data_IF_011122996173
#
_entry.id   IF_011122996173
#
_cell.length_a   1.000
_cell.length_b   1.000
_cell.length_c   1.000
_cell.angle_alpha   90.00
_cell.angle_beta   90.00
_cell.angle_gamma   90.00
#
_symmetry.space_group_name_H-M   'P 1'
#
loop_
_entity.id
_entity.type
_entity.pdbx_description
1 polymer ?
#
# COMPACT_ATOMS: atom_id res chain seq x y z
N UNK A 1 -22.17 7.65 2.31
CA UNK A 1 -20.87 7.48 3.37
C UNK A 1 -19.79 6.85 3.42
N UNK A 2 -19.09 8.26 2.94
CA UNK A 2 -17.62 7.91 2.73
C UNK A 2 -16.22 8.54 3.01
N UNK A 3 -17.05 8.44 4.39
CA UNK A 3 -16.09 9.25 5.95
C UNK A 3 -15.19 7.68 5.74
N UNK A 4 -13.93 7.93 5.85
CA UNK A 4 -12.94 7.26 6.55
C UNK A 4 -12.17 6.31 6.23
N UNK A 5 -12.16 5.69 4.57
CA UNK A 5 -11.06 5.07 4.00
C UNK A 5 -9.97 5.11 3.68
N UNK A 6 -9.92 7.11 3.86
CA UNK A 6 -8.31 7.39 3.86
C UNK A 6 -8.18 7.83 5.68
N UNK A 7 -6.69 8.39 5.98
CA UNK A 7 -6.91 8.70 6.82
C UNK A 7 -7.16 10.34 6.97
N UNK A 8 -7.64 10.80 8.21
CA UNK A 8 -8.22 12.38 7.80
C UNK A 8 -7.14 13.45 8.01
N UNK A 9 -5.96 12.76 9.44
CA UNK A 9 -5.13 13.65 9.55
C UNK A 9 -3.86 12.81 9.20
N UNK A 10 -3.32 12.48 8.74
CA UNK A 10 -2.68 11.65 8.28
C UNK A 10 -1.09 11.95 8.32
N UNK A 11 -0.27 11.16 9.53
CA UNK A 11 0.79 11.49 9.82
C UNK A 11 1.71 9.79 9.67
N UNK A 12 3.10 10.08 10.00
CA UNK A 12 4.27 8.83 9.48
C UNK A 12 4.14 8.43 11.12
N UNK A 13 3.92 7.52 11.68
CA UNK A 13 4.12 6.51 12.56
C UNK A 13 5.03 5.57 12.68
N UNK A 14 6.09 5.02 13.19
CA UNK A 14 6.47 3.69 13.72
C UNK A 14 5.51 2.47 14.17
N UNK A 15 4.97 1.57 13.17
CA UNK A 15 4.26 0.70 13.78
C UNK A 15 5.45 -0.38 14.40
N UNK A 16 4.88 -1.01 15.59
CA UNK A 16 5.99 -1.88 16.16
C UNK A 16 5.67 -3.40 15.56
N UNK A 17 6.43 -4.45 15.33
CA UNK A 17 6.22 -5.64 15.03
C UNK A 17 5.10 -6.53 16.10
N UNK A 18 4.12 -6.89 15.46
CA UNK A 18 3.26 -7.81 16.57
C UNK A 18 2.35 -6.78 17.83
N UNK A 19 2.50 -5.49 17.10
CA UNK A 19 1.46 -4.68 18.24
C UNK A 19 -0.08 -4.46 17.53
N UNK A 20 0.21 -4.81 16.23
CA UNK A 20 -1.48 -5.16 15.89
C UNK A 20 -2.20 -6.25 15.83
N UNK A 21 -3.11 -6.37 15.92
CA UNK A 21 -4.52 -7.59 15.86
C UNK A 21 -4.22 -8.71 15.03
N UNK A 22 -4.21 -7.60 13.65
CA UNK A 22 -4.50 -8.15 12.38
C UNK A 22 -3.39 -7.92 11.85
N UNK A 23 -2.97 -6.99 11.65
CA UNK A 23 -1.94 -6.83 10.85
C UNK A 23 -0.38 -7.03 11.09
N UNK A 24 -0.29 -7.75 12.19
CA UNK A 24 0.97 -8.19 12.89
C UNK A 24 2.15 -7.82 11.89
N UNK A 25 1.73 -7.92 10.97
CA UNK A 25 3.43 -8.01 9.82
C UNK A 25 4.18 -6.90 9.61
N UNK A 26 3.40 -5.41 9.97
CA UNK A 26 3.45 -4.01 9.52
C UNK A 26 4.61 -3.73 11.11
N UNK A 27 6.25 -3.59 10.61
CA UNK A 27 6.90 -3.12 11.45
C UNK A 27 7.90 -2.23 11.00
N UNK A 28 7.54 -1.27 9.99
CA UNK A 28 7.71 -0.02 9.38
C UNK A 28 7.21 1.45 9.84
N UNK A 29 7.20 2.31 9.12
CA UNK A 29 6.98 4.20 9.67
C UNK A 29 5.71 3.92 8.48
N UNK A 30 4.42 3.99 8.92
CA UNK A 30 3.27 3.87 8.11
C UNK A 30 2.38 5.19 8.61
N UNK A 31 1.59 4.97 7.22
CA UNK A 31 0.62 6.37 7.34
C UNK A 31 -0.65 6.17 8.37
N UNK A 32 -0.90 6.78 9.67
CA UNK A 32 -1.89 6.69 10.44
C UNK A 32 -2.22 8.15 10.33
N UNK A 33 -3.96 8.42 11.23
CA UNK A 33 -4.22 9.21 11.53
C UNK A 33 -3.51 10.22 12.67
N UNK A 34 -3.68 11.26 13.16
CA UNK A 34 -2.74 12.24 14.00
C UNK A 34 -3.22 11.54 15.21
N UNK A 35 -5.21 11.05 15.57
CA UNK A 35 -5.38 10.74 16.62
C UNK A 35 -5.51 9.09 16.88
N UNK A 36 -4.17 8.91 16.13
CA UNK A 36 -4.51 7.01 16.14
C UNK A 36 -3.20 6.93 16.20
N UNK A 37 -2.58 7.04 17.51
CA UNK A 37 -1.06 6.87 17.73
C UNK A 37 -0.08 5.37 17.92
N UNK A 38 -1.73 4.31 17.92
CA UNK A 38 -1.07 2.74 17.59
C UNK A 38 -1.25 2.13 16.43
N UNK A 39 -2.07 2.74 15.19
CA UNK A 39 -3.10 2.50 14.17
C UNK A 39 -4.10 1.05 14.03
N UNK A 40 -4.43 0.99 15.90
CA UNK A 40 -5.35 0.11 15.96
C UNK A 40 -6.78 0.63 15.07
N UNK A 41 -7.10 1.89 14.37
CA UNK A 41 -7.95 2.00 13.92
C UNK A 41 -8.20 1.69 12.47
N UNK A 42 -6.88 1.75 11.50
CA UNK A 42 -6.67 1.19 10.66
C UNK A 42 -6.50 -0.49 10.55
N UNK A 43 -5.85 -0.85 11.52
CA UNK A 43 -5.65 -1.99 11.77
C UNK A 43 -7.23 -3.00 11.67
N UNK A 44 -8.35 -2.29 12.93
CA UNK A 44 -9.41 -3.14 12.71
C UNK A 44 -10.47 -2.96 11.48
N UNK A 45 -10.22 -1.60 10.52
CA UNK A 45 -10.39 -1.49 9.26
C UNK A 45 -9.95 -2.73 8.38
N UNK A 46 -9.08 -2.70 8.01
CA UNK A 46 -7.96 -3.57 7.38
C UNK A 46 -8.64 -5.09 7.70
N UNK A 47 -8.90 -5.38 8.83
CA UNK A 47 -9.82 -6.55 9.32
C UNK A 47 -11.12 -6.56 8.85
N UNK A 48 -11.96 -5.65 9.14
CA UNK A 48 -13.13 -6.00 8.29
C UNK A 48 -13.42 -6.62 6.83
N UNK A 49 -12.30 -5.49 5.81
CA UNK A 49 -12.35 -5.88 4.42
C UNK A 49 -11.85 -7.26 4.67
N UNK A 50 -10.71 -7.39 5.07
CA UNK A 50 -10.68 -9.34 5.12
C UNK A 50 -11.47 -10.38 5.53
N UNK A 51 -12.98 -9.55 6.43
CA UNK A 51 -13.42 -10.40 6.93
C UNK A 51 -14.93 -10.71 5.78
N UNK A 52 -15.26 -9.89 5.20
CA UNK A 52 -16.13 -9.73 4.07
C UNK A 52 -15.27 -10.66 2.62
N UNK A 53 -14.15 -10.78 2.42
CA UNK A 53 -13.35 -11.87 1.85
C UNK A 53 -13.57 -13.25 2.40
N UNK A 54 -13.35 -13.39 3.25
CA UNK A 54 -13.35 -14.67 4.24
C UNK A 54 -14.83 -15.29 3.97
N UNK A 55 -16.04 -14.84 4.39
CA UNK A 55 -17.42 -15.01 4.25
C UNK A 55 -17.54 -15.23 3.04
N UNK A 56 -17.12 -14.58 2.01
CA UNK A 56 -17.24 -15.69 0.75
C UNK A 56 -16.31 -16.87 0.20
N UNK A 57 -15.55 -16.56 0.71
CA UNK A 57 -14.92 -18.11 0.63
C UNK A 57 -15.38 -19.68 1.64
N UNK A 58 -15.68 -18.79 2.70
CA UNK A 58 -16.62 -19.68 3.10
C UNK A 58 -17.74 -20.29 2.07
N UNK A 59 -18.64 -20.03 1.38
CA UNK A 59 -19.28 -20.36 0.27
C UNK A 59 -18.84 -20.93 -0.76
N UNK A 60 -17.34 -20.63 -1.17
CA UNK A 60 -17.45 -21.28 -2.24
C UNK A 60 -16.84 -22.60 -2.21
N UNK A 61 -16.62 -23.28 -0.86
CA UNK A 61 -16.35 -24.62 -0.82
C UNK A 61 -14.91 -24.80 -0.75
N UNK A 62 -14.03 -23.95 0.54
CA UNK A 62 -12.68 -24.16 0.32
C UNK A 62 -11.93 -25.75 0.50
N UNK A 63 -12.69 -26.80 0.54
CA UNK A 63 -12.18 -28.01 0.29
C UNK A 63 -12.12 -28.34 -0.93
N UNK A 64 -12.43 -27.71 -2.36
CA UNK A 64 -12.15 -27.56 -3.45
C UNK A 64 -10.81 -26.49 -3.94
N UNK A 65 -10.08 -27.38 -4.58
CA UNK A 65 -8.56 -26.51 -5.08
C UNK A 65 -9.26 -26.11 -6.50
N UNK A 66 -9.54 -25.16 -6.10
CA UNK A 66 -9.60 -24.08 -7.74
C UNK A 66 -7.79 -24.09 -8.22
N UNK A 67 -7.11 -24.16 -7.74
CA UNK A 67 -5.59 -24.17 -8.48
C UNK A 67 -4.95 -24.79 -7.53
N UNK A 68 -3.46 -24.43 -7.97
CA UNK A 68 -2.21 -24.76 -7.07
C UNK A 68 -2.67 -24.17 -5.50
N UNK A 69 -3.01 -23.17 -5.39
CA UNK A 69 -3.59 -22.87 -4.20
C UNK A 69 -5.22 -23.48 -3.69
N UNK A 70 -5.04 -23.08 -2.48
CA UNK A 70 -6.47 -23.03 -2.05
C UNK A 70 -6.67 -21.76 -0.72
N UNK A 71 -8.27 -22.01 -0.28
CA UNK A 71 -8.55 -20.86 0.43
C UNK A 71 -7.81 -20.05 1.63
N UNK A 72 -6.66 -20.89 2.21
CA UNK A 72 -5.64 -20.32 3.23
C UNK A 72 -4.60 -19.59 2.53
N UNK A 73 -4.24 -19.87 1.23
CA UNK A 73 -3.37 -19.34 0.55
C UNK A 73 -3.99 -18.03 0.41
N UNK A 74 -5.18 -18.34 -0.06
CA UNK A 74 -5.52 -16.84 -0.26
C UNK A 74 -5.78 -16.11 0.77
N UNK A 75 -6.57 -16.42 1.84
CA UNK A 75 -6.71 -15.71 3.31
C UNK A 75 -5.10 -14.84 3.08
N UNK A 76 -4.09 -15.93 2.95
CA UNK A 76 -3.03 -14.78 3.89
C UNK A 76 -2.18 -13.82 2.15
N UNK A 77 -2.73 -14.42 0.95
CA UNK A 77 -2.28 -13.13 0.20
C UNK A 77 -3.04 -12.15 -0.06
N UNK A 78 -4.67 -12.02 0.48
CA UNK A 78 -5.40 -11.26 0.75
C UNK A 78 -5.20 -10.61 2.25
N UNK A 79 -5.06 -10.81 3.01
CA UNK A 79 -4.58 -10.39 4.16
C UNK A 79 -3.24 -9.82 4.14
N UNK A 80 -2.05 -10.26 3.76
CA UNK A 80 -0.70 -9.18 2.99
C UNK A 80 -1.03 -7.85 2.20
N UNK A 81 -2.16 -8.22 1.04
CA UNK A 81 -2.18 -6.95 0.10
C UNK A 81 -3.53 -6.18 1.32
N UNK A 82 -4.60 -6.31 2.15
CA UNK A 82 -5.01 -5.48 2.79
C UNK A 82 -4.37 -5.02 3.46
N UNK A 83 -3.20 -5.24 4.43
CA UNK A 83 -2.43 -4.76 5.10
C UNK A 83 -1.94 -4.06 5.00
N UNK A 84 -1.07 -3.97 3.81
CA UNK A 84 -0.04 -3.15 2.26
C UNK A 84 -0.83 -1.72 2.16
N UNK A 85 -2.40 -2.30 1.99
CA UNK A 85 -2.79 -0.87 1.47
C UNK A 85 -3.37 0.17 2.70
N UNK A 86 -3.82 -0.51 3.75
CA UNK A 86 -4.02 -0.06 5.06
C UNK A 86 -2.36 0.64 5.97
N UNK A 87 -1.70 0.36 5.50
CA UNK A 87 -1.10 0.82 6.00
C UNK A 87 0.26 0.52 5.43
N UNK A 88 0.63 2.20 4.51
CA UNK A 88 1.10 2.70 3.46
C UNK A 88 2.33 3.27 4.04
N UNK A 89 3.67 2.71 3.65
CA UNK A 89 5.07 2.96 4.17
C UNK A 89 5.05 4.28 4.05
N UNK A 90 5.42 5.39 4.74
CA UNK A 90 5.76 6.79 4.65
C UNK A 90 7.72 6.74 4.75
N UNK A 91 7.88 8.13 4.63
CA UNK A 91 9.22 8.74 5.10
C UNK A 91 10.00 8.83 4.01
N UNK A 92 11.38 9.80 3.97
CA UNK A 92 11.70 10.16 2.98
C UNK A 92 12.43 8.33 1.61
N UNK A 93 11.96 9.14 0.75
CA UNK A 93 12.07 7.70 -0.69
C UNK A 93 13.19 8.52 -1.60
N UNK A 94 14.25 8.01 -2.12
CA UNK A 94 14.82 8.74 -3.53
C UNK A 94 14.41 7.65 -4.32
N UNK A 95 13.97 8.63 -5.59
CA UNK A 95 13.48 8.24 -6.54
C UNK A 95 14.57 8.66 -7.78
N UNK A 96 15.12 7.54 -8.19
CA UNK A 96 16.30 8.05 -9.33
C UNK A 96 15.28 8.24 -10.70
N UNK A 97 15.83 9.08 -11.38
CA UNK A 97 14.70 9.19 -12.26
C UNK A 97 15.75 9.14 -14.16
N UNK A 98 15.13 8.92 -14.99
CA UNK A 98 16.18 9.52 -16.27
C UNK A 98 16.91 10.91 -15.93
N UNK A 99 16.76 11.99 -15.37
CA UNK A 99 17.16 13.30 -15.18
C UNK A 99 18.09 13.18 -13.69
N UNK A 100 18.42 12.10 -13.22
CA UNK A 100 19.05 12.08 -11.88
C UNK A 100 18.20 11.58 -10.56
N UNK A 101 19.26 11.37 -9.21
CA UNK A 101 18.29 11.21 -8.15
C UNK A 101 17.88 11.76 -7.29
N UNK A 102 16.74 12.13 -7.10
CA UNK A 102 15.47 12.72 -6.19
C UNK A 102 15.08 12.57 -5.19
N UNK A 103 15.55 12.78 -3.70
CA UNK A 103 15.01 12.67 -2.21
C UNK A 103 13.54 13.27 -2.50
N UNK A 104 12.65 12.60 -1.81
CA UNK A 104 11.10 12.95 -2.05
C UNK A 104 11.28 12.35 -0.49
N UNK A 105 10.24 13.42 0.23
CA UNK A 105 10.10 13.88 1.64
C UNK A 105 8.65 13.90 1.91
N UNK A 106 8.24 12.88 2.69
CA UNK A 106 6.82 13.06 3.33
C UNK A 106 6.87 13.95 4.40
N UNK A 107 6.20 14.99 4.21
CA UNK A 107 5.49 16.15 5.12
C UNK A 107 4.57 15.98 5.33
N UNK A 108 4.39 15.93 6.38
CA UNK A 108 2.87 16.30 7.14
C UNK A 108 2.27 17.70 6.86
N UNK A 109 3.26 18.50 6.72
CA UNK A 109 2.71 20.26 7.07
C UNK A 109 2.12 20.47 5.20
N UNK A 110 2.31 19.60 4.70
CA UNK A 110 1.99 19.75 2.84
C UNK A 110 1.52 18.75 2.28
N UNK A 111 0.08 18.40 2.39
CA UNK A 111 -1.04 17.62 2.18
C UNK A 111 -2.67 17.66 2.80
N UNK A 112 -3.05 19.09 3.00
CA UNK A 112 -4.74 19.36 3.19
C UNK A 112 -4.77 19.12 1.52
N UNK A 113 -5.87 18.19 1.41
CA UNK A 113 -6.51 17.90 0.15
C UNK A 113 -8.06 18.83 0.43
N UNK A 114 -8.23 19.70 -0.52
CA UNK A 114 -9.64 20.11 -0.98
C UNK A 114 -10.00 19.37 -1.78
N UNK A 115 -11.11 18.54 -1.54
CA UNK A 115 -11.59 18.24 -2.11
C UNK A 115 -12.62 18.71 -3.07
N UNK A 116 -12.18 19.40 -3.94
CA UNK A 116 -12.55 20.42 -5.17
C UNK A 116 -12.24 20.46 -6.56
N UNK A 117 -12.70 19.81 -7.83
CA UNK A 117 -12.22 19.91 -8.38
C UNK A 117 -12.72 21.30 -9.15
N UNK A 118 -12.25 22.28 -9.70
CA UNK A 118 -12.16 23.43 -10.18
C UNK A 118 -11.25 24.48 -9.82
N UNK A 119 -10.81 24.40 -12.03
CA UNK A 119 -10.14 26.01 -12.15
C UNK A 119 -9.10 26.52 -11.78
N UNK A 120 -8.12 26.45 -12.32
CA UNK A 120 -6.99 27.37 -12.57
C UNK A 120 -7.53 28.90 -13.03
N UNK A 121 -6.61 30.01 -12.20
CA UNK A 121 -6.44 31.35 -12.64
C UNK A 121 -5.11 31.71 -12.11
N UNK A 122 -4.43 32.15 -12.58
CA UNK A 122 -2.95 32.62 -12.07
C UNK A 122 -2.66 33.72 -11.69
N UNK A 123 -1.83 34.01 -10.75
CA UNK A 123 -0.91 35.13 -10.61
C UNK A 123 -0.79 35.65 -9.47
N UNK A 124 0.15 35.42 -9.28
CA UNK A 124 1.58 37.05 -8.05
C UNK A 124 3.08 36.87 -8.23
N UNK A 125 3.60 37.64 -8.46
CA UNK A 125 4.81 38.20 -8.88
C UNK A 125 5.90 38.49 -7.90
N UNK A 126 6.60 37.87 -7.92
CA UNK A 126 8.17 38.27 -7.27
C UNK A 126 8.38 38.10 -5.38
N UNK A 127 9.07 37.59 -5.08
CA UNK A 127 10.70 37.78 -5.04
C UNK A 127 11.59 36.75 -4.24
N UNK A 128 12.78 36.47 -4.79
CA UNK A 128 13.99 35.22 -4.50
C UNK A 128 14.04 35.24 -3.04
N UNK A 129 14.09 34.04 -2.46
CA UNK A 129 14.79 33.33 -1.95
C UNK A 129 14.86 31.89 -2.48
N UNK A 130 15.91 30.98 -2.07
CA UNK A 130 16.19 29.49 -2.85
C UNK A 130 15.74 28.61 -1.90
N UNK A 131 14.50 28.60 -2.03
CA UNK A 131 13.65 27.37 -0.99
C UNK A 131 13.09 26.65 -2.10
N UNK A 132 13.27 25.35 -1.70
CA UNK A 132 13.41 24.09 -2.76
C UNK A 132 11.19 24.48 -2.86
N UNK A 133 10.75 24.71 -3.99
CA UNK A 133 9.51 24.85 -4.28
C UNK A 133 8.94 23.55 -3.77
N UNK A 134 8.50 23.32 -2.73
CA UNK A 134 8.21 21.91 -2.39
C UNK A 134 6.47 21.86 -3.02
N UNK A 135 5.98 22.22 -3.95
CA UNK A 135 5.26 21.55 -5.08
C UNK A 135 4.36 20.51 -4.67
N UNK A 136 3.65 20.08 -4.24
CA UNK A 136 2.82 19.09 -3.88
C UNK A 136 2.44 18.41 -5.33
N UNK A 137 3.23 17.73 -5.77
CA UNK A 137 3.15 16.87 -6.92
C UNK A 137 2.13 15.75 -6.33
N UNK A 138 0.78 15.34 -7.33
CA UNK A 138 0.19 13.72 -7.27
C UNK A 138 0.89 13.65 -7.24
N UNK A 139 1.03 12.27 -5.91
CA UNK A 139 2.02 11.41 -6.04
C UNK A 139 3.82 11.69 -5.58
N UNK A 140 3.59 12.64 -4.66
CA UNK A 140 5.08 13.46 -3.90
C UNK A 140 4.96 13.12 -2.85
N UNK A 141 3.78 12.63 -2.40
CA UNK A 141 3.42 12.18 -0.89
C UNK A 141 4.62 11.36 -0.94
N UNK A 142 5.91 11.63 0.04
CA UNK A 142 7.02 9.95 0.25
C UNK A 142 5.89 9.23 1.01
N UNK A 143 4.99 8.33 0.89
CA UNK A 143 4.45 7.39 0.64
C UNK A 143 5.14 6.57 -0.40
N UNK A 144 5.50 5.19 0.04
CA UNK A 144 5.67 4.13 -0.51
C UNK A 144 5.03 3.48 -1.21
N UNK A 145 4.60 3.56 -2.11
CA UNK A 145 3.73 2.41 -3.05
C UNK A 145 3.45 1.58 -3.03
N UNK A 146 2.76 0.50 -2.81
CA UNK A 146 2.56 -0.77 -2.92
C UNK A 146 3.45 -1.74 -3.85
N UNK A 147 4.07 -2.91 -3.63
CA UNK A 147 4.16 -3.51 -4.76
C UNK A 147 3.05 -4.39 -5.53
N UNK A 148 3.22 -4.17 -6.89
CA UNK A 148 2.12 -4.68 -7.71
C UNK A 148 2.30 -6.35 -7.58
N UNK A 149 3.10 -7.42 -7.56
CA UNK A 149 3.30 -8.23 -7.19
C UNK A 149 2.27 -8.71 -5.29
N UNK A 150 2.44 -7.70 -4.93
CA UNK A 150 1.31 -8.01 -3.53
C UNK A 150 0.00 -8.20 -4.46
N UNK A 151 -0.27 -7.37 -4.58
CA UNK A 151 -1.38 -7.41 -5.62
C UNK A 151 -1.76 -9.03 -6.44
N UNK A 152 -0.96 -8.83 -7.35
CA UNK A 152 -0.96 -10.17 -8.16
C UNK A 152 -0.98 -11.34 -7.13
N UNK A 153 -0.58 -11.38 -6.25
CA UNK A 153 -0.37 -12.81 -5.26
C UNK A 153 -1.74 -12.95 -5.21
N UNK A 154 -2.80 -12.45 -4.98
CA UNK A 154 -4.48 -11.94 -4.32
C UNK A 154 -5.03 -13.00 -5.68
N UNK A 155 -4.64 -12.45 -6.93
CA UNK A 155 -5.43 -12.54 -8.13
C UNK A 155 -4.78 -14.04 -8.63
N UNK A 156 -3.85 -14.62 -8.09
CA UNK A 156 -3.41 -15.79 -8.67
C UNK A 156 -3.36 -16.51 -7.40
N UNK A 157 -3.66 -16.48 -6.14
CA UNK A 157 -4.25 -17.66 -4.90
C UNK A 157 -5.64 -17.68 -4.74
N UNK A 158 -6.43 -16.48 -5.34
CA UNK A 158 -8.13 -16.35 -5.00
C UNK A 158 -9.02 -17.08 -6.00
N UNK A 159 -9.95 -17.73 -5.44
CA UNK A 159 -10.66 -17.67 -6.73
C UNK A 159 -11.37 -16.83 -7.29
N UNK A 160 -11.71 -16.76 -8.70
CA UNK A 160 -11.94 -16.00 -9.40
C UNK A 160 -13.41 -15.40 -9.27
N UNK A 161 -14.07 -15.71 -8.50
CA UNK A 161 -15.71 -15.40 -7.67
C UNK A 161 -15.30 -13.98 -6.72
N UNK A 162 -14.39 -13.61 -6.37
CA UNK A 162 -13.68 -12.72 -5.76
C UNK A 162 -13.76 -11.45 -6.60
N UNK A 163 -13.43 -11.34 -7.96
CA UNK A 163 -13.39 -10.82 -9.03
C UNK A 163 -12.29 -9.50 -8.69
N UNK A 164 -10.95 -9.67 -8.21
CA UNK A 164 -10.34 -8.69 -7.34
C UNK A 164 -8.99 -8.65 -8.56
N UNK A 165 -8.84 -7.58 -9.15
CA UNK A 165 -8.47 -7.07 -10.26
C UNK A 165 -6.60 -6.08 -9.25
N UNK A 166 -5.79 -6.06 -10.69
CA UNK A 166 -4.67 -5.44 -10.32
C UNK A 166 -4.37 -4.41 -11.18
N UNK A 167 -3.70 -3.17 -11.22
CA UNK A 167 -3.85 -2.09 -12.72
C UNK A 167 -2.61 -2.88 -13.12
N UNK A 168 -2.80 -2.35 -14.39
CA UNK A 168 -1.66 -3.32 -15.26
C UNK A 168 -0.50 -2.56 -15.78
N UNK A 169 -0.56 -1.35 -14.79
CA UNK A 169 0.59 -0.25 -14.63
C UNK A 169 1.19 0.34 -13.48
N UNK A 170 1.94 0.90 -13.49
CA UNK A 170 2.63 2.31 -12.31
C UNK A 170 1.22 3.09 -12.27
N UNK A 171 0.98 2.93 -11.02
CA UNK A 171 -0.10 3.91 -10.32
C UNK A 171 0.42 4.28 -9.21
N UNK A 172 -0.28 5.64 -8.87
CA UNK A 172 0.03 6.35 -7.06
C UNK A 172 0.45 5.67 -6.32
N UNK A 173 -0.73 4.21 -6.49
CA UNK A 173 -0.91 3.33 -5.58
C UNK A 173 0.51 2.26 -5.41
N UNK A 174 0.49 1.66 -6.90
CA UNK A 174 1.12 0.18 -6.77
C UNK A 174 2.38 0.63 -7.83
N UNK A 175 3.78 -0.06 -7.50
CA UNK A 175 4.43 -0.15 -8.58
C UNK A 175 5.21 -1.59 -8.51
N UNK A 176 5.67 -1.92 -9.66
CA UNK A 176 6.30 -3.40 -10.53
C UNK A 176 8.10 -2.83 -9.90
N UNK A 177 8.38 -1.43 -9.32
CA UNK A 177 9.96 -1.01 -8.99
C UNK A 177 10.00 -1.90 -7.56
N UNK A 178 10.39 -3.02 -7.69
CA UNK A 178 10.88 -4.37 -6.34
C UNK A 178 11.72 -3.37 -5.10
N UNK A 179 12.45 -2.30 -5.36
CA UNK A 179 13.50 -1.71 -4.56
C UNK A 179 12.72 -0.89 -3.87
N UNK A 180 11.57 0.15 -4.68
CA UNK A 180 11.19 1.41 -4.26
C UNK A 180 9.88 1.07 -3.65
N UNK A 181 9.05 -0.13 -3.83
CA UNK A 181 7.93 -0.10 -3.42
C UNK A 181 7.90 -1.08 -2.12
N UNK A 182 6.55 -0.45 -0.96
CA UNK A 182 6.60 -1.30 -0.15
C UNK A 182 6.07 -2.95 -0.09
N UNK A 183 7.02 -3.51 0.50
CA UNK A 183 6.72 -5.17 0.44
C UNK A 183 6.09 -5.73 1.66
N UNK A 184 6.43 -4.87 2.69
CA UNK A 184 5.97 -5.05 4.08
C UNK A 184 7.22 -5.84 4.69
N UNK A 185 6.96 -6.87 5.08
CA UNK A 185 8.15 -8.29 5.76
C UNK A 185 8.54 -8.78 4.63
N UNK A 186 8.14 -8.89 3.64
CA UNK A 186 8.53 -9.87 2.66
C UNK A 186 9.91 -9.86 1.94
N UNK A 187 10.33 -10.44 2.34
CA UNK A 187 12.18 -10.70 1.74
C UNK A 187 12.05 -11.96 1.04
N UNK A 188 11.43 -13.41 1.22
CA UNK A 188 11.55 -14.56 0.30
C UNK A 188 9.94 -14.64 -0.72
N UNK A 189 10.12 -15.28 -1.48
CA UNK A 189 9.07 -16.16 -2.30
C UNK A 189 7.64 -16.95 -1.43
N UNK A 190 6.57 -16.40 -1.41
CA UNK A 190 6.05 -16.93 -0.48
C UNK A 190 5.42 -18.36 -0.66
N UNK A 191 6.37 -19.05 -1.84
CA UNK A 191 5.88 -19.77 -2.32
C UNK A 191 6.65 -21.19 -2.58
N UNK A 192 8.34 -20.38 -2.58
CA UNK A 192 9.41 -20.95 -2.41
C UNK A 192 10.44 -19.77 -1.55
N UNK A 193 10.57 -20.59 0.22
CA UNK A 193 11.27 -19.33 0.54
C UNK A 193 12.65 -19.71 0.03
N UNK A 194 13.00 -20.74 -0.43
CA UNK A 194 14.53 -20.39 -0.98
C UNK A 194 14.64 -19.84 -2.08
N UNK A 195 13.80 -18.72 -2.82
CA UNK A 195 13.99 -17.97 -3.57
C UNK A 195 13.66 -16.05 -3.40
N UNK A 196 14.58 -15.25 -3.85
CA UNK A 196 13.75 -14.11 -3.38
C UNK A 196 12.67 -13.51 -3.86
N UNK A 197 12.04 -12.92 -3.11
CA UNK A 197 10.78 -12.40 -3.55
C UNK A 197 11.36 -11.04 -4.58
N UNK A 198 10.35 -10.56 -5.40
CA UNK A 198 9.17 -11.31 -5.54
C UNK A 198 9.09 -12.98 -6.42
N UNK A 199 10.24 -13.67 -6.59
CA UNK A 199 10.72 -14.60 -7.63
C UNK A 199 10.37 -13.95 -9.03
N UNK A 200 10.90 -14.97 -10.22
CA UNK A 200 10.78 -14.70 -11.29
C UNK A 200 9.07 -16.01 -11.49
N UNK A 201 8.43 -15.63 -12.38
CA UNK A 201 7.65 -16.81 -12.37
C UNK A 201 8.06 -17.65 -13.44
N UNK A 202 8.44 -17.46 -13.88
CA UNK A 202 9.71 -17.97 -14.98
C UNK A 202 10.54 -19.18 -14.56
N UNK A 203 10.77 -19.05 -13.31
CA UNK A 203 11.20 -20.46 -12.87
C UNK A 203 10.29 -21.58 -11.94
N UNK A 204 9.18 -21.90 -12.16
CA UNK A 204 7.99 -22.13 -11.61
C UNK A 204 8.18 -23.67 -12.14
#
# INVERSE_FOLDING_TARGET
MTDGEEPANPVCRYITKDSLSFCSMVDYMAVVDADDSTGAKFDSKAEFYYRNVDIVLQRFGCHAKYSVYGCDDCRDAYKYWVCSIKFQKCGSQTVTTDRGATKLVYSTDMCEFPATMATSTASSTTTTSKTAASSCVEGSSGRYRTCLSICEDVVRKCPYVLNFQCPTTETPFFSADINTCNKLDRVSNPDRPSRPWPGTFADA
#
